data_IF_849026595908
#
_entry.id   IF_849026595908
#
_cell.length_a   1.000
_cell.length_b   1.000
_cell.length_c   1.000
_cell.angle_alpha   90.00
_cell.angle_beta   90.00
_cell.angle_gamma   90.00
#
_symmetry.space_group_name_H-M   'P 1'
#
loop_
_entity.id
_entity.type
_entity.pdbx_description
1 polymer ?
#
# COMPACT_ATOMS: atom_id res chain seq x y z
N UNK A 1 3.35 -13.66 7.43
CA UNK A 1 3.32 -12.10 7.02
C UNK A 1 4.58 -11.11 7.39
N UNK A 2 5.52 -10.71 6.74
CA UNK A 2 6.64 -10.26 7.28
C UNK A 2 6.77 -9.15 8.37
N UNK A 3 5.43 -8.19 8.33
CA UNK A 3 5.18 -7.00 9.09
C UNK A 3 4.77 -7.92 10.69
N UNK A 4 3.91 -8.78 10.53
CA UNK A 4 3.95 -9.96 11.57
C UNK A 4 4.86 -10.59 12.29
N UNK A 5 5.81 -10.76 11.63
CA UNK A 5 7.21 -11.26 12.39
C UNK A 5 8.20 -10.67 12.88
N UNK A 6 8.22 -9.14 12.76
CA UNK A 6 9.14 -8.74 13.02
C UNK A 6 9.19 -7.52 14.50
N UNK A 7 10.29 -7.84 15.32
CA UNK A 7 9.61 -6.72 16.64
C UNK A 7 10.21 -6.07 16.25
N UNK A 8 9.82 -5.80 18.28
CA UNK A 8 9.87 -3.95 17.43
C UNK A 8 10.95 -3.07 16.95
N UNK A 9 11.97 -3.47 17.42
CA UNK A 9 13.19 -3.09 16.66
C UNK A 9 13.05 -2.62 15.32
N UNK A 10 13.01 -3.86 14.70
CA UNK A 10 12.68 -3.93 12.88
C UNK A 10 11.53 -3.48 12.54
N UNK A 11 10.47 -3.21 13.26
CA UNK A 11 9.66 -2.29 12.37
C UNK A 11 10.18 -1.08 12.73
N UNK A 12 10.56 -0.50 13.72
CA UNK A 12 11.33 1.14 14.15
C UNK A 12 12.27 1.14 12.92
N UNK A 13 13.24 0.04 12.62
CA UNK A 13 14.03 0.36 11.40
C UNK A 13 13.21 0.94 9.82
N UNK A 14 12.28 0.12 9.56
CA UNK A 14 11.23 0.05 8.20
C UNK A 14 10.96 0.90 8.62
N UNK A 15 10.34 1.49 9.39
CA UNK A 15 9.47 3.16 9.71
C UNK A 15 10.81 3.70 9.48
N UNK A 16 11.37 3.67 9.77
CA UNK A 16 12.99 4.90 9.44
C UNK A 16 13.58 5.19 8.24
N UNK A 17 13.56 4.18 7.58
CA UNK A 17 13.54 3.82 6.24
C UNK A 17 12.81 4.28 5.29
N UNK A 18 11.23 4.23 5.66
CA UNK A 18 9.74 4.40 4.75
C UNK A 18 9.84 6.39 5.03
N UNK A 19 9.88 6.34 6.16
CA UNK A 19 10.32 8.09 6.87
C UNK A 19 11.17 8.67 5.94
N UNK A 20 12.62 8.15 5.81
CA UNK A 20 14.02 8.89 4.62
C UNK A 20 13.75 8.80 3.37
N UNK A 21 12.70 7.53 2.85
CA UNK A 21 12.57 7.70 1.58
C UNK A 21 11.70 8.48 1.13
N UNK A 22 10.58 8.88 2.18
CA UNK A 22 9.76 9.84 1.86
C UNK A 22 10.12 11.30 1.76
N UNK A 23 11.36 11.67 2.48
CA UNK A 23 11.57 12.92 2.45
C UNK A 23 12.94 13.41 1.72
N UNK A 24 13.52 12.25 1.23
CA UNK A 24 14.19 12.42 0.53
C UNK A 24 14.13 12.50 -1.45
N UNK A 25 13.91 13.68 -2.05
CA UNK A 25 13.65 13.42 -3.14
C UNK A 25 14.00 12.30 -4.39
N UNK A 26 15.32 12.06 -4.61
CA UNK A 26 15.82 10.97 -5.30
C UNK A 26 15.42 9.79 -4.87
N UNK A 27 15.16 9.87 -3.23
CA UNK A 27 14.58 8.03 -2.66
C UNK A 27 12.81 8.02 -3.23
N UNK A 28 12.03 8.88 -2.96
CA UNK A 28 10.73 9.17 -3.16
C UNK A 28 10.62 9.09 -4.56
N UNK A 29 10.97 9.25 -5.87
CA UNK A 29 10.94 8.77 -7.00
C UNK A 29 11.32 7.44 -7.56
N UNK A 30 12.26 7.16 -6.29
CA UNK A 30 12.48 5.45 -6.39
C UNK A 30 10.76 4.90 -5.56
N UNK A 31 10.57 5.40 -4.72
CA UNK A 31 9.09 5.26 -3.88
C UNK A 31 8.22 4.74 -5.30
N UNK A 32 7.80 6.07 -6.23
CA UNK A 32 6.99 6.50 -7.02
C UNK A 32 6.73 5.40 -8.63
N UNK A 33 8.26 4.81 -8.69
CA UNK A 33 8.82 3.56 -9.33
C UNK A 33 8.13 2.76 -8.87
N UNK A 34 8.52 2.02 -7.57
CA UNK A 34 7.82 0.74 -6.85
C UNK A 34 6.39 0.73 -7.24
N UNK A 35 6.11 2.07 -6.41
CA UNK A 35 4.24 2.16 -7.06
C UNK A 35 4.05 1.56 -8.29
N UNK A 36 4.56 1.74 -8.88
CA UNK A 36 4.01 2.02 -10.53
C UNK A 36 3.80 0.09 -10.72
N UNK A 37 4.58 -0.47 -10.36
CA UNK A 37 5.80 -2.00 -10.01
C UNK A 37 4.64 -2.64 -9.69
N UNK A 38 4.04 -2.06 -8.60
CA UNK A 38 3.47 -2.51 -7.57
C UNK A 38 1.77 -2.63 -8.28
N UNK A 39 1.36 -1.81 -8.79
CA UNK A 39 0.01 -1.58 -9.58
C UNK A 39 0.10 -2.68 -10.53
N UNK A 40 0.92 -2.77 -11.26
CA UNK A 40 1.11 -3.63 -12.56
C UNK A 40 0.93 -5.03 -11.76
N UNK A 41 1.45 -5.36 -10.64
CA UNK A 41 1.27 -6.79 -10.08
C UNK A 41 0.02 -6.80 -9.88
N UNK A 42 -0.97 -5.87 -9.05
CA UNK A 42 -2.26 -5.96 -8.80
C UNK A 42 -3.22 -5.91 -10.04
N UNK A 43 -3.02 -5.41 -10.75
CA UNK A 43 -3.71 -5.32 -11.88
C UNK A 43 -3.90 -7.09 -12.55
N UNK A 44 -2.70 -6.99 -12.63
CA UNK A 44 -2.36 -8.37 -12.94
C UNK A 44 -3.21 -9.38 -12.27
N UNK A 45 -2.97 -9.60 -11.09
CA UNK A 45 -3.68 -10.43 -10.71
C UNK A 45 -4.88 -10.22 -10.47
N UNK A 46 -5.86 -9.17 -10.12
CA UNK A 46 -7.15 -9.06 -11.00
C UNK A 46 -7.65 -9.63 -11.84
N UNK A 47 -6.89 -9.23 -12.57
CA UNK A 47 -7.34 -9.45 -14.04
C UNK A 47 -7.61 -11.26 -14.44
N UNK A 48 -6.71 -11.95 -13.91
CA UNK A 48 -6.61 -13.22 -13.73
C UNK A 48 -7.35 -13.56 -13.02
N UNK A 49 -8.15 -13.16 -11.88
CA UNK A 49 -8.94 -13.56 -11.08
C UNK A 49 -10.13 -13.02 -11.64
N UNK A 50 -10.86 -12.39 -12.13
CA UNK A 50 -11.97 -11.49 -12.72
C UNK A 50 -12.12 -12.20 -14.23
N UNK A 51 -11.03 -12.70 -15.00
CA UNK A 51 -11.16 -13.43 -15.91
C UNK A 51 -11.48 -12.13 -17.35
N UNK A 52 -10.90 -10.78 -16.53
CA UNK A 52 -11.22 -9.49 -17.31
C UNK A 52 -9.39 -9.21 -17.90
N UNK A 53 -9.48 -8.57 -19.20
CA UNK A 53 -7.88 -7.98 -19.96
C UNK A 53 -7.51 -6.61 -18.82
N UNK A 54 -6.36 -7.22 -18.98
CA UNK A 54 -4.80 -6.27 -18.00
C UNK A 54 -5.51 -5.20 -17.80
N UNK A 55 -6.13 -4.32 -19.16
CA UNK A 55 -6.18 -3.31 -19.52
C UNK A 55 -7.74 -2.64 -19.52
N UNK A 56 -8.46 -3.75 -18.89
CA UNK A 56 -9.95 -3.01 -18.20
C UNK A 56 -9.66 -2.05 -17.18
N UNK A 57 -10.11 -0.74 -18.00
CA UNK A 57 -10.31 0.12 -16.32
C UNK A 57 -10.95 -0.08 -15.51
N UNK A 58 -12.01 -1.22 -15.51
CA UNK A 58 -12.47 -1.39 -14.09
C UNK A 58 -11.57 -2.23 -13.20
N UNK A 59 -10.58 -2.43 -13.66
CA UNK A 59 -9.41 -3.85 -13.25
C UNK A 59 -8.25 -2.49 -12.58
N UNK A 60 -8.09 -1.83 -14.08
CA UNK A 60 -7.21 -0.40 -13.20
C UNK A 60 -7.49 0.38 -12.05
N UNK A 61 -8.78 0.76 -12.10
CA UNK A 61 -9.35 1.18 -10.78
C UNK A 61 -9.65 0.76 -9.80
N UNK A 62 -9.70 -0.73 -9.84
CA UNK A 62 -9.90 -1.49 -8.72
C UNK A 62 -8.04 -1.56 -7.90
N UNK A 63 -7.28 -1.92 -8.98
CA UNK A 63 -5.86 -1.52 -8.88
C UNK A 63 -5.18 -0.51 -8.02
N UNK A 64 -6.14 0.52 -8.88
CA UNK A 64 -5.59 1.99 -8.10
C UNK A 64 -5.85 2.19 -6.88
N UNK A 65 -7.30 2.16 -6.49
CA UNK A 65 -8.49 1.90 -4.91
C UNK A 65 -7.22 1.22 -3.74
N UNK A 66 -6.89 -0.26 -4.61
CA UNK A 66 -5.86 -0.87 -3.43
C UNK A 66 -4.62 -0.21 -3.06
N UNK A 67 -4.32 0.44 -3.85
CA UNK A 67 -2.78 0.93 -4.02
C UNK A 67 -2.82 2.06 -2.98
N UNK A 68 -4.05 2.95 -3.58
CA UNK A 68 -3.89 3.89 -2.50
C UNK A 68 -4.43 3.79 -1.49
N UNK A 69 -5.20 2.51 -0.96
CA UNK A 69 -5.18 1.77 0.58
C UNK A 69 -3.92 1.83 0.84
N UNK A 70 -3.04 1.18 0.02
CA UNK A 70 -1.44 0.96 1.21
C UNK A 70 -1.09 2.20 0.94
N UNK A 71 -0.89 3.46 0.14
CA UNK A 71 0.34 4.20 0.42
C UNK A 71 -0.50 5.16 1.47
N UNK A 72 -1.93 5.20 1.34
CA UNK A 72 -2.30 6.28 2.89
C UNK A 72 -2.03 5.29 4.04
N UNK A 73 -2.45 3.86 3.92
CA UNK A 73 -1.54 3.34 5.52
C UNK A 73 -0.28 3.46 5.75
N UNK A 74 1.03 3.40 5.13
CA UNK A 74 2.04 3.31 5.23
C UNK A 74 2.44 4.94 5.14
N UNK A 75 1.98 5.83 4.97
CA UNK A 75 1.97 7.70 4.92
C UNK A 75 1.25 7.61 6.85
N UNK A 76 0.23 7.37 7.15
CA UNK A 76 -0.24 7.30 8.19
C UNK A 76 0.28 6.75 9.23
N UNK A 77 1.47 5.46 8.91
CA UNK A 77 2.12 4.36 9.65
C UNK A 77 3.54 5.43 10.23
N UNK A 78 3.57 6.07 9.02
CA UNK A 78 5.36 6.48 9.38
C UNK A 78 5.35 7.95 10.54
N UNK A 79 3.94 8.67 10.17
CA UNK A 79 3.40 9.46 10.99
C UNK A 79 2.79 9.53 12.25
N UNK A 80 2.08 8.52 12.34
CA UNK A 80 1.39 7.98 13.79
C UNK A 80 2.56 6.57 14.40
N UNK A 81 3.74 7.05 15.46
CA UNK A 81 3.97 5.81 15.61
C UNK A 81 3.78 4.81 16.45
N UNK A 82 2.20 5.34 17.00
CA UNK A 82 1.76 4.29 17.70
C UNK A 82 0.74 3.33 17.07
N UNK A 83 0.76 3.32 15.59
CA UNK A 83 -0.16 2.88 14.89
C UNK A 83 0.42 1.38 14.63
N UNK A 84 -0.85 0.23 14.25
CA UNK A 84 0.17 -0.88 13.29
C UNK A 84 -0.35 -1.25 12.31
N UNK A 85 0.60 -0.85 10.68
CA UNK A 85 0.59 -0.90 9.47
C UNK A 85 -0.40 -2.43 9.56
N UNK A 86 -0.35 -3.21 9.41
CA UNK A 86 -1.14 -4.18 9.26
C UNK A 86 -2.75 -3.67 10.04
N UNK A 87 -2.84 -3.29 10.71
CA UNK A 87 -4.28 -2.64 11.31
C UNK A 87 -4.79 -1.60 10.66
N UNK A 88 -3.79 -0.96 10.06
CA UNK A 88 -3.94 0.51 8.78
C UNK A 88 -4.65 -0.49 7.75
N UNK A 89 -3.47 -1.19 7.13
CA UNK A 89 -4.11 -1.88 5.99
C UNK A 89 -5.46 -2.61 6.10
N UNK A 90 -6.05 -3.79 7.08
CA UNK A 90 -7.18 -4.04 7.38
C UNK A 90 -8.27 -2.76 7.46
N UNK A 91 -8.42 -2.21 8.06
CA UNK A 91 -9.10 -0.89 8.10
C UNK A 91 -9.40 -0.40 6.65
N UNK A 92 -8.33 0.37 6.11
CA UNK A 92 -8.12 0.59 4.24
C UNK A 92 -9.69 -0.09 3.58
N UNK A 93 -8.30 -1.50 3.45
CA UNK A 93 -9.69 -2.36 2.62
C UNK A 93 -10.88 -2.26 3.10
N UNK A 94 -11.24 -2.76 4.58
CA UNK A 94 -12.90 -2.87 4.75
C UNK A 94 -13.17 -1.47 4.30
N UNK A 95 -13.03 -0.84 4.43
CA UNK A 95 -13.50 0.84 3.76
C UNK A 95 -14.01 0.90 2.81
N UNK A 96 -13.14 0.41 1.83
CA UNK A 96 -12.93 0.36 0.49
C UNK A 96 -14.09 -0.68 0.07
N UNK A 97 -14.46 -2.20 1.19
CA UNK A 97 -14.95 -3.34 0.65
C UNK A 97 -16.55 -2.94 0.92
N UNK A 98 -16.63 -1.78 1.76
CA UNK A 98 -17.87 -1.29 2.66
C UNK A 98 -18.75 0.25 1.27
N UNK A 99 -17.77 0.38 0.75
CA UNK A 99 -18.23 1.91 -0.51
C UNK A 99 -17.54 2.95 0.17
N UNK A 100 -16.75 3.10 1.29
CA UNK A 100 -15.85 4.09 1.42
C UNK A 100 -16.73 5.01 2.10
N UNK A 101 -17.32 4.39 3.26
CA UNK A 101 -18.50 4.91 4.58
C UNK A 101 -17.19 5.19 5.59
N UNK A 102 -17.19 6.75 5.43
CA UNK A 102 -16.54 7.22 6.71
C UNK A 102 -17.18 6.95 8.48
#
# INVERSE_FOLDING_TARGET
MVFGALNEEEVADVRNQAELALSVPELRAAVLDQFAQTMRAITEVLAERTGRAGDDFAVETLAGAILGVMISAEFHWVEHPETDLMDLLDDGLERLQSGLRL
#
